data_IF_629801102368
#
_entry.id   IF_629801102368
#
_cell.length_a   1.000
_cell.length_b   1.000
_cell.length_c   1.000
_cell.angle_alpha   90.00
_cell.angle_beta   90.00
_cell.angle_gamma   90.00
#
_symmetry.space_group_name_H-M   'P 1'
#
loop_
_entity.id
_entity.type
_entity.pdbx_description
1 polymer ?
#
# COMPACT_ATOMS: atom_id res chain seq x y z
N UNK A 1 -28.92 -8.41 -18.03
CA UNK A 1 -28.38 -8.51 -16.46
C UNK A 1 -29.19 -7.06 -15.52
N UNK A 2 -30.20 -7.27 -14.72
CA UNK A 2 -30.28 -6.37 -13.68
C UNK A 2 -29.29 -6.73 -12.69
N UNK A 3 -29.14 -5.13 -11.82
CA UNK A 3 -28.18 -4.83 -10.49
C UNK A 3 -29.65 -5.63 -9.45
N UNK A 4 -29.33 -6.37 -8.69
CA UNK A 4 -30.18 -6.24 -7.48
C UNK A 4 -30.20 -5.55 -6.34
N UNK A 5 -31.59 -4.55 -6.27
CA UNK A 5 -31.80 -3.74 -5.17
C UNK A 5 -31.98 -4.75 -3.68
N UNK A 6 -31.27 -4.12 -2.66
CA UNK A 6 -31.66 -4.10 -1.40
C UNK A 6 -32.03 -3.39 -0.31
N UNK A 7 -32.59 -3.72 0.46
CA UNK A 7 -33.08 -3.25 1.90
C UNK A 7 -32.87 -3.27 2.80
N UNK A 8 -31.91 -2.64 3.67
CA UNK A 8 -31.53 -2.67 5.63
C UNK A 8 -32.69 -1.77 6.32
N UNK A 9 -32.93 -2.34 7.43
CA UNK A 9 -33.43 -1.73 8.33
C UNK A 9 -32.57 -0.71 8.95
N UNK A 10 -32.67 0.01 9.63
CA UNK A 10 -31.71 1.05 11.07
C UNK A 10 -31.26 -0.57 11.84
N UNK A 11 -29.93 -0.17 12.23
CA UNK A 11 -29.51 -0.23 13.14
C UNK A 11 -28.74 -2.13 12.42
N UNK A 12 -29.32 -2.40 11.31
CA UNK A 12 -28.80 -3.51 10.83
C UNK A 12 -27.04 -3.21 10.75
N UNK A 13 -26.69 -4.39 10.73
CA UNK A 13 -25.45 -4.57 10.47
C UNK A 13 -25.09 -5.44 8.81
N UNK A 14 -24.76 -4.40 8.48
CA UNK A 14 -24.50 -5.06 6.68
C UNK A 14 -23.44 -5.62 6.33
N UNK A 15 -21.97 -5.24 6.96
CA UNK A 15 -20.90 -5.70 6.79
C UNK A 15 -20.46 -6.01 8.38
N UNK A 16 -19.47 -7.34 8.65
CA UNK A 16 -18.81 -7.74 10.24
C UNK A 16 -17.55 -7.72 9.68
N UNK A 17 -16.74 -7.17 10.34
CA UNK A 17 -15.50 -7.21 10.27
C UNK A 17 -15.19 -8.42 11.16
N UNK A 18 -13.89 -9.32 9.85
CA UNK A 18 -13.43 -10.22 9.97
C UNK A 18 -14.08 -11.60 9.82
N UNK A 19 -15.54 -11.66 9.19
CA UNK A 19 -16.48 -12.52 9.48
C UNK A 19 -16.44 -13.43 7.97
N UNK A 20 -16.99 -13.42 6.58
CA UNK A 20 -17.08 -14.54 5.89
C UNK A 20 -16.30 -13.18 4.87
N UNK A 21 -15.41 -13.96 3.72
CA UNK A 21 -15.08 -13.29 2.12
C UNK A 21 -16.31 -12.83 1.79
N UNK A 22 -16.10 -11.27 1.54
CA UNK A 22 -17.57 -10.94 0.63
C UNK A 22 -16.92 -10.91 -0.74
N UNK A 23 -17.84 -11.33 -1.89
CA UNK A 23 -18.09 -11.40 -2.72
C UNK A 23 -18.52 -10.27 -3.79
N UNK A 24 -19.28 -9.16 -3.24
CA UNK A 24 -20.12 -8.01 -3.39
C UNK A 24 -19.79 -6.60 -2.39
N UNK A 25 -20.64 -5.94 -3.59
CA UNK A 25 -20.56 -4.86 -2.89
C UNK A 25 -21.71 -3.78 -2.67
N UNK A 26 -21.40 -2.79 -1.98
CA UNK A 26 -22.88 -1.85 -1.97
C UNK A 26 -22.67 -0.61 -2.19
N UNK A 27 -23.82 -0.30 -3.33
CA UNK A 27 -24.07 1.76 -3.33
C UNK A 27 -25.33 2.00 -2.44
N UNK A 28 -24.80 2.94 -2.29
CA UNK A 28 -26.23 3.61 -1.41
C UNK A 28 -27.06 4.01 -2.55
N UNK A 29 -28.02 4.16 -2.33
CA UNK A 29 -29.34 4.61 -3.63
C UNK A 29 -30.20 5.87 -2.13
N UNK A 30 -30.93 5.37 -1.02
CA UNK A 30 -30.76 6.02 -0.06
C UNK A 30 -30.36 5.70 1.38
N UNK A 31 -30.59 6.30 2.45
CA UNK A 31 -30.43 6.49 3.32
C UNK A 31 -29.30 6.42 3.95
N UNK A 32 -28.40 6.18 5.17
CA UNK A 32 -27.20 6.86 5.55
C UNK A 32 -26.46 5.28 6.19
N UNK A 33 -25.29 4.83 6.39
CA UNK A 33 -24.37 3.49 6.92
C UNK A 33 -23.27 4.47 7.23
N UNK A 34 -23.05 4.13 8.43
CA UNK A 34 -21.74 3.89 9.14
C UNK A 34 -20.69 3.36 8.90
N UNK A 35 -19.86 3.34 8.58
CA UNK A 35 -18.31 2.50 8.60
C UNK A 35 -17.33 2.70 9.73
N UNK A 36 -16.70 1.75 10.46
CA UNK A 36 -16.04 1.71 10.87
C UNK A 36 -15.13 0.61 11.36
N UNK A 37 -14.10 0.91 11.72
CA UNK A 37 -13.08 -0.09 12.53
C UNK A 37 -13.03 -0.62 13.72
N UNK A 38 -13.43 -2.29 14.44
CA UNK A 38 -13.35 -2.52 15.62
C UNK A 38 -12.01 -2.46 16.06
N UNK A 39 -11.13 -2.40 15.34
CA UNK A 39 -9.62 -1.71 16.14
C UNK A 39 -9.02 -0.46 15.47
N UNK A 40 -9.35 0.66 16.05
CA UNK A 40 -9.00 1.96 15.04
C UNK A 40 -7.09 1.92 14.67
N UNK A 41 -6.95 2.12 13.82
CA UNK A 41 -5.73 1.94 13.14
C UNK A 41 -5.16 4.00 12.79
N UNK A 42 -3.74 4.31 13.45
CA UNK A 42 -3.73 5.66 12.90
C UNK A 42 -4.19 6.55 11.31
N UNK A 43 -4.48 6.80 11.26
CA UNK A 43 -4.88 7.55 10.21
C UNK A 43 -6.42 7.00 9.70
N UNK A 44 -6.89 6.57 10.12
CA UNK A 44 -8.50 5.34 9.99
C UNK A 44 -8.83 5.08 11.76
N UNK A 45 -9.04 6.38 12.47
CA UNK A 45 -10.01 6.21 13.36
C UNK A 45 -11.13 6.70 14.02
N UNK A 46 -11.42 7.16 12.62
CA UNK A 46 -13.00 7.98 13.18
C UNK A 46 -13.83 6.91 11.93
N UNK A 47 -15.00 7.20 12.74
CA UNK A 47 -16.55 6.56 11.82
C UNK A 47 -16.97 7.53 10.68
N UNK A 48 -16.74 7.38 9.76
CA UNK A 48 -17.21 7.49 8.60
C UNK A 48 -18.92 7.14 8.28
N UNK A 49 -19.96 8.61 7.94
CA UNK A 49 -21.00 8.27 7.58
C UNK A 49 -20.75 8.35 5.77
N UNK A 50 -21.62 7.55 5.14
CA UNK A 50 -22.00 7.46 3.87
C UNK A 50 -23.62 7.55 3.58
N UNK A 51 -23.28 8.06 2.67
CA UNK A 51 -24.98 8.74 1.77
C UNK A 51 -25.14 8.40 0.35
N UNK A 52 -26.31 8.65 -0.21
CA UNK A 52 -26.60 8.62 -1.45
C UNK A 52 -25.43 8.71 -2.68
N UNK A 53 -25.31 7.61 -3.28
CA UNK A 53 -23.81 8.02 -4.43
C UNK A 53 -22.91 7.32 -3.48
N UNK A 54 -22.33 7.00 -2.46
CA UNK A 54 -21.41 6.43 -1.54
C UNK A 54 -21.64 5.03 -1.79
N UNK A 55 -20.37 3.66 -1.75
CA UNK A 55 -20.02 2.63 -1.37
C UNK A 55 -19.63 2.32 -0.69
N UNK A 56 -19.26 1.01 -0.25
CA UNK A 56 -18.93 0.45 1.06
C UNK A 56 -18.74 -0.82 0.57
N UNK A 57 -17.78 -2.19 1.41
CA UNK A 57 -17.26 -3.35 1.11
C UNK A 57 -16.29 -3.48 -0.27
N UNK A 58 -16.15 -2.24 -0.84
CA UNK A 58 -15.81 -2.73 -2.14
C UNK A 58 -14.24 -3.40 -2.08
N UNK A 59 -13.22 -3.04 -1.08
CA UNK A 59 -12.03 -3.45 -0.80
C UNK A 59 -11.79 -5.32 -0.32
N UNK A 60 -12.63 -5.56 0.40
CA UNK A 60 -13.04 -6.57 0.69
C UNK A 60 -13.27 -7.63 -1.04
N UNK A 61 -14.43 -7.00 -1.10
CA UNK A 61 -15.19 -7.42 -2.35
C UNK A 61 -13.48 -7.38 -3.66
N UNK A 62 -12.59 -6.60 -3.51
CA UNK A 62 -12.04 -6.79 -5.03
C UNK A 62 -10.84 -7.19 -4.66
N UNK A 63 -10.59 -7.53 -2.98
CA UNK A 63 -9.17 -8.28 -2.71
C UNK A 63 -9.37 -10.06 -2.60
N UNK A 64 -10.68 -10.05 -2.16
CA UNK A 64 -10.84 -11.05 -1.53
C UNK A 64 -10.62 -11.91 0.12
N UNK A 65 -9.98 -10.58 0.49
CA UNK A 65 -9.72 -10.40 1.71
C UNK A 65 -11.17 -10.87 2.77
N UNK A 66 -11.11 -11.03 3.98
CA UNK A 66 -11.82 -10.40 5.03
C UNK A 66 -12.12 -9.45 5.15
N UNK A 67 -13.40 -8.96 5.27
CA UNK A 67 -13.95 -7.66 5.87
C UNK A 67 -13.09 -7.04 7.05
N UNK A 68 -12.69 -5.27 6.76
CA UNK A 68 -11.55 -4.90 7.64
C UNK A 68 -12.15 -3.93 8.16
N UNK A 69 -13.57 -3.79 7.96
CA UNK A 69 -14.57 -2.99 8.50
C UNK A 69 -15.78 -3.17 8.74
N UNK A 70 -16.28 -2.88 9.86
CA UNK A 70 -18.19 -2.76 10.04
C UNK A 70 -18.91 -1.62 9.37
N UNK A 71 -20.04 -2.11 8.76
CA UNK A 71 -20.72 -1.21 7.89
C UNK A 71 -22.48 -1.15 8.74
N UNK A 72 -22.61 -0.38 9.10
CA UNK A 72 -23.73 -0.31 10.23
C UNK A 72 -25.38 0.43 9.41
N UNK A 73 -26.46 0.20 9.27
CA UNK A 73 -27.51 1.41 8.90
C UNK A 73 -27.56 2.14 9.53
N UNK A 74 -27.40 3.19 9.86
CA UNK A 74 -28.31 4.65 10.20
C UNK A 74 -29.22 4.98 10.46
N UNK A 75 -30.20 4.75 9.18
CA UNK A 75 -31.52 4.76 8.86
C UNK A 75 -32.11 3.81 7.50
N UNK A 76 -32.97 3.49 7.25
CA UNK A 76 -33.18 2.63 6.38
C UNK A 76 -32.90 2.94 5.36
N UNK A 77 -32.06 1.86 4.42
CA UNK A 77 -31.01 2.20 3.68
C UNK A 77 -31.78 1.19 2.29
N UNK A 78 -31.56 1.89 1.40
CA UNK A 78 -31.86 1.41 0.09
C UNK A 78 -30.52 1.35 -0.90
N UNK A 79 -29.83 0.26 -1.17
CA UNK A 79 -28.56 -0.16 -1.94
C UNK A 79 -28.52 -0.84 -2.84
N UNK A 80 -27.94 -0.33 -4.11
CA UNK A 80 -27.78 -1.40 -5.16
C UNK A 80 -26.43 -2.52 -4.48
N UNK A 81 -26.69 -3.87 -4.92
CA UNK A 81 -25.73 -5.19 -4.40
C UNK A 81 -24.87 -5.33 -5.96
N UNK A 82 -23.86 -5.53 -5.91
CA UNK A 82 -22.87 -5.42 -7.06
C UNK A 82 -22.01 -6.60 -7.03
N UNK A 83 -22.17 -8.10 -7.49
CA UNK A 83 -21.30 -9.03 -7.47
C UNK A 83 -20.10 -8.38 -8.16
N UNK A 84 -18.67 -9.27 -7.95
CA UNK A 84 -17.31 -9.15 -8.18
C UNK A 84 -17.43 -9.11 -9.85
N UNK A 85 -18.37 -10.80 -10.17
CA UNK A 85 -18.50 -10.43 -11.55
C UNK A 85 -19.34 -9.35 -12.52
N UNK A 86 -20.05 -8.90 -12.20
CA UNK A 86 -20.85 -7.30 -12.23
C UNK A 86 -19.93 -6.50 -12.53
N UNK A 87 -18.76 -6.49 -12.21
CA UNK A 87 -18.44 -4.97 -11.61
C UNK A 87 -17.59 -4.18 -12.89
N UNK A 88 -17.39 -5.40 -14.24
CA UNK A 88 -16.80 -4.68 -15.05
C UNK A 88 -18.30 -4.23 -16.03
N UNK A 89 -19.05 -4.88 -15.96
CA UNK A 89 -20.12 -4.28 -16.55
C UNK A 89 -21.10 -2.95 -15.72
N UNK A 90 -20.62 -2.82 -14.53
CA UNK A 90 -20.92 -1.44 -14.15
C UNK A 90 -20.20 -0.10 -14.44
N UNK A 91 -18.77 -0.81 -14.50
CA UNK A 91 -17.91 0.22 -14.92
C UNK A 91 -17.68 0.94 -16.42
N UNK A 92 -18.71 -0.11 -17.10
CA UNK A 92 -18.89 0.39 -18.43
C UNK A 92 -20.06 0.91 -18.35
N UNK A 93 -20.67 0.89 -17.91
CA UNK A 93 -22.06 2.06 -17.83
C UNK A 93 -22.09 3.51 -17.29
N UNK A 94 -21.16 3.30 -16.06
CA UNK A 94 -20.79 4.52 -15.34
C UNK A 94 -18.77 4.54 -14.67
N UNK A 95 -17.95 5.00 -15.67
CA UNK A 95 -16.62 5.61 -15.80
C UNK A 95 -17.06 6.65 -14.69
N UNK A 96 -17.47 7.58 -14.63
CA UNK A 96 -17.78 8.25 -13.30
C UNK A 96 -17.43 7.58 -11.66
N UNK A 97 -18.19 6.27 -11.22
CA UNK A 97 -18.01 5.35 -10.24
C UNK A 97 -16.72 4.68 -10.26
N UNK A 98 -16.29 4.29 -11.20
CA UNK A 98 -14.77 3.94 -11.71
C UNK A 98 -13.77 4.53 -10.62
N UNK A 99 -14.03 6.38 -11.64
CA UNK A 99 -13.17 7.13 -11.09
C UNK A 99 -13.22 7.78 -9.32
N UNK A 100 -14.36 8.00 -9.02
CA UNK A 100 -14.51 7.73 -7.48
C UNK A 100 -13.87 6.64 -6.80
N UNK A 101 -14.17 5.41 -7.09
CA UNK A 101 -13.56 4.40 -6.27
C UNK A 101 -12.25 4.61 -6.40
N UNK A 102 -11.86 4.73 -7.59
CA UNK A 102 -10.12 4.64 -7.34
C UNK A 102 -9.69 6.28 -7.17
N UNK A 103 -10.12 7.18 -7.36
CA UNK A 103 -9.39 8.56 -6.09
C UNK A 103 -9.61 8.13 -4.74
N UNK A 104 -10.89 7.67 -4.07
CA UNK A 104 -11.43 7.13 -2.51
C UNK A 104 -9.67 6.41 -2.17
N UNK A 105 -9.44 5.23 -2.92
CA UNK A 105 -8.63 4.09 -2.77
C UNK A 105 -6.96 4.44 -2.81
N UNK A 106 -7.05 5.68 -3.36
CA UNK A 106 -5.76 6.52 -3.73
C UNK A 106 -5.31 7.42 -2.73
N UNK A 107 -6.73 8.06 -2.07
CA UNK A 107 -6.49 8.83 -1.05
C UNK A 107 -5.94 7.98 0.28
N UNK A 108 -7.23 6.80 0.61
CA UNK A 108 -6.47 6.01 1.93
C UNK A 108 -5.05 5.07 1.27
N UNK A 109 -4.78 4.96 0.52
CA UNK A 109 -3.79 4.30 0.57
C UNK A 109 -2.60 5.49 1.33
N UNK A 110 -2.70 6.53 0.02
CA UNK A 110 -1.47 7.90 0.95
C UNK A 110 -1.49 7.66 2.36
N UNK A 111 -2.56 7.91 2.95
CA UNK A 111 -3.25 8.01 4.35
C UNK A 111 -2.22 7.16 5.22
N UNK A 112 -2.31 6.09 4.92
CA UNK A 112 -1.97 4.62 4.94
C UNK A 112 -0.52 4.83 5.39
N UNK A 113 0.40 4.52 4.26
CA UNK A 113 1.70 5.03 3.87
C UNK A 113 2.29 6.28 4.82
N UNK A 114 1.70 7.26 4.63
CA UNK A 114 2.15 8.10 5.70
C UNK A 114 2.36 7.86 7.00
N UNK A 115 1.53 7.18 7.32
CA UNK A 115 1.14 6.66 8.84
C UNK A 115 2.06 5.52 9.15
N UNK A 116 1.96 4.42 8.39
CA UNK A 116 3.11 3.69 8.49
C UNK A 116 4.81 4.29 8.14
N UNK A 117 5.24 5.39 7.58
CA UNK A 117 6.01 5.97 7.64
C UNK A 117 6.22 6.51 9.14
N UNK A 118 5.16 7.41 9.48
CA UNK A 118 5.25 7.91 10.93
C UNK A 118 5.52 7.33 11.98
N UNK A 119 4.88 5.90 12.07
CA UNK A 119 4.58 5.16 13.26
C UNK A 119 6.12 4.39 13.36
N UNK A 120 6.97 3.90 12.39
CA UNK A 120 8.11 3.10 12.14
C UNK A 120 9.18 4.02 12.18
N UNK A 121 8.99 5.31 11.81
CA UNK A 121 10.52 6.64 11.80
C UNK A 121 9.89 7.56 12.12
N UNK A 122 10.26 7.79 13.95
CA UNK A 122 9.57 9.42 14.37
C UNK A 122 9.46 10.56 13.41
N UNK A 123 9.68 10.81 12.57
CA UNK A 123 9.72 11.88 11.70
C UNK A 123 8.41 11.64 10.49
N UNK A 124 7.58 12.42 10.36
CA UNK A 124 6.61 12.78 8.72
C UNK A 124 7.82 14.15 8.27
N UNK A 125 8.20 13.76 7.44
CA UNK A 125 8.43 15.08 6.53
C UNK A 125 7.46 15.31 5.44
N UNK A 126 7.33 17.14 5.19
CA UNK A 126 6.23 17.62 4.22
C UNK A 126 6.72 16.61 2.99
N UNK A 127 5.81 16.35 2.06
CA UNK A 127 5.45 16.02 0.79
C UNK A 127 5.93 17.10 -0.48
N UNK A 128 7.02 17.69 -0.14
CA UNK A 128 7.48 18.87 -1.01
C UNK A 128 9.00 18.36 -1.63
N UNK A 129 9.50 19.09 -2.89
CA UNK A 129 10.72 18.54 -3.69
C UNK A 129 11.49 19.18 -2.87
N UNK A 130 11.73 20.08 -2.35
CA UNK A 130 13.20 19.90 -1.09
C UNK A 130 13.51 18.78 -0.73
N UNK A 131 13.20 17.52 -0.35
CA UNK A 131 13.51 16.26 0.25
C UNK A 131 14.55 15.43 -0.72
N UNK A 132 14.28 16.63 -2.25
CA UNK A 132 14.96 15.75 -3.28
C UNK A 132 16.58 15.57 -2.54
N UNK A 133 17.21 16.67 -1.97
CA UNK A 133 18.31 16.57 -1.59
C UNK A 133 18.92 15.76 -0.55
N UNK A 134 18.17 15.72 0.70
CA UNK A 134 18.53 14.49 1.17
C UNK A 134 18.64 13.30 0.73
N UNK A 135 17.77 12.64 -0.31
CA UNK A 135 17.80 11.79 -1.05
C UNK A 135 18.88 11.37 -1.41
N UNK A 136 19.47 12.77 -2.37
CA UNK A 136 20.51 12.96 -3.08
C UNK A 136 21.68 12.82 -2.25
N UNK A 137 21.83 12.87 -0.99
CA UNK A 137 22.80 12.97 -0.34
C UNK A 137 23.07 11.47 0.59
N UNK A 138 21.88 10.81 0.72
CA UNK A 138 21.71 9.28 0.94
C UNK A 138 22.23 8.67 -0.45
N UNK A 139 21.74 8.59 -1.28
CA UNK A 139 22.46 7.68 -2.43
C UNK A 139 24.01 7.99 -2.56
N UNK A 140 24.49 9.66 -2.89
CA UNK A 140 26.21 9.59 -2.67
C UNK A 140 26.97 9.40 -2.01
N UNK A 141 26.54 9.61 -0.06
CA UNK A 141 26.88 8.32 1.01
C UNK A 141 27.15 7.20 0.45
N UNK A 142 26.58 6.21 -0.10
CA UNK A 142 26.02 4.84 -0.29
C UNK A 142 26.96 4.58 -1.92
N UNK A 143 27.37 5.60 -1.96
CA UNK A 143 28.14 5.43 -3.62
C UNK A 143 27.12 5.62 -4.89
N UNK A 144 25.81 5.88 -4.74
CA UNK A 144 25.08 5.56 -6.43
C UNK A 144 24.86 6.65 -6.90
N UNK A 145 26.29 6.86 -7.59
CA UNK A 145 26.45 8.22 -8.19
C UNK A 145 25.21 8.80 -9.35
N UNK A 146 24.85 7.52 -10.51
CA UNK A 146 23.94 7.90 -10.95
C UNK A 146 22.44 8.25 -10.28
N UNK A 147 21.91 7.28 -9.40
CA UNK A 147 20.66 8.34 -8.51
C UNK A 147 20.92 9.44 -7.77
N UNK A 148 22.30 9.91 -7.52
CA UNK A 148 22.91 10.77 -6.49
C UNK A 148 22.58 12.10 -7.69
N UNK A 149 23.17 11.73 -8.51
CA UNK A 149 22.56 13.05 -9.55
C UNK A 149 21.35 13.15 -10.06
N UNK A 150 20.79 12.13 -10.34
CA UNK A 150 19.64 12.44 -10.87
C UNK A 150 18.46 13.26 -9.73
N UNK A 151 18.78 13.13 -8.71
CA UNK A 151 18.09 13.76 -6.98
C UNK A 151 18.76 15.72 -7.20
N UNK A 152 19.66 15.27 -7.47
CA UNK A 152 20.62 16.72 -7.16
C UNK A 152 19.91 17.63 -7.96
N UNK A 153 20.01 16.98 -9.96
CA UNK A 153 19.23 17.32 -10.98
C UNK A 153 18.01 18.20 -10.80
N UNK A 154 16.88 17.24 -10.17
CA UNK A 154 15.24 17.18 -9.77
C UNK A 154 15.35 18.34 -9.07
N UNK A 155 16.05 17.91 -7.50
CA UNK A 155 16.33 19.33 -7.03
C UNK A 155 16.63 20.84 -7.61
N UNK A 156 17.88 21.19 -7.99
CA UNK A 156 17.54 21.92 -8.84
C UNK A 156 16.76 22.62 -10.15
N UNK A 157 15.85 21.70 -10.56
CA UNK A 157 14.76 21.98 -11.59
C UNK A 157 13.34 22.78 -10.56
N UNK A 158 13.18 21.67 -9.27
CA UNK A 158 12.24 21.80 -9.07
C UNK A 158 12.00 23.12 -7.83
N UNK A 159 13.48 23.81 -7.42
CA UNK A 159 13.95 24.15 -6.23
C UNK A 159 14.89 25.55 -6.51
N UNK A 160 14.75 26.10 -7.63
CA UNK A 160 15.54 27.21 -7.73
C UNK A 160 16.40 27.56 -7.15
N UNK A 161 15.76 28.32 -6.01
CA UNK A 161 15.63 29.24 -5.04
C UNK A 161 15.58 28.45 -4.00
N UNK A 162 15.75 27.03 -3.65
CA UNK A 162 16.10 26.50 -2.33
C UNK A 162 17.19 26.54 -1.71
N UNK A 163 17.54 26.44 -0.52
CA UNK A 163 18.72 26.37 0.61
C UNK A 163 20.03 25.88 0.08
N UNK A 164 19.63 24.71 -0.44
CA UNK A 164 20.89 23.32 -1.16
C UNK A 164 21.10 23.53 -2.53
N UNK A 165 20.91 24.90 -3.37
CA UNK A 165 20.86 24.84 -4.68
C UNK A 165 22.39 25.28 -5.03
N UNK A 166 23.40 25.98 -3.86
CA UNK A 166 25.04 25.74 -4.19
C UNK A 166 25.52 24.42 -3.72
N UNK A 167 24.94 23.40 -2.97
CA UNK A 167 25.38 22.09 -2.30
C UNK A 167 24.97 20.90 -3.34
N UNK A 168 23.67 21.67 -3.75
CA UNK A 168 23.29 20.33 -5.51
C UNK A 168 24.29 20.72 -6.66
N UNK A 169 25.05 21.74 -6.76
CA UNK A 169 25.73 22.16 -7.99
C UNK A 169 27.58 21.61 -7.37
N UNK A 170 27.47 21.95 -6.05
CA UNK A 170 28.94 21.14 -6.18
C UNK A 170 28.94 19.90 -6.05
N UNK A 171 27.96 19.05 -5.85
CA UNK A 171 27.53 17.52 -5.34
C UNK A 171 28.10 17.09 -7.27
N UNK A 172 27.10 17.76 -8.41
CA UNK A 172 27.29 17.25 -9.59
C UNK A 172 28.63 17.72 -9.98
N UNK A 173 29.32 18.46 -10.25
CA UNK A 173 30.67 19.13 -10.38
C UNK A 173 31.24 17.68 -9.76
N UNK A 174 31.07 17.28 -8.70
CA UNK A 174 32.33 16.29 -7.93
C UNK A 174 31.91 14.71 -8.81
N UNK A 175 30.91 14.72 -9.29
CA UNK A 175 30.04 13.59 -9.96
C UNK A 175 30.76 13.41 -11.39
N UNK A 176 30.84 14.62 -11.54
CA UNK A 176 31.19 14.97 -13.23
C UNK A 176 30.17 14.92 -13.46
N UNK A 177 29.11 15.58 -13.58
CA UNK A 177 27.41 15.16 -14.04
C UNK A 177 27.00 16.75 -14.12
N UNK A 178 25.65 16.55 -15.37
CA UNK A 178 25.30 18.21 -15.86
C UNK A 178 24.36 18.38 -14.94
N UNK A 179 24.12 19.68 -14.77
CA UNK A 179 23.55 20.99 -14.09
C UNK A 179 21.77 20.57 -14.05
N UNK A 180 21.40 19.98 -15.68
CA UNK A 180 20.01 20.01 -15.57
C UNK A 180 19.63 18.40 -15.77
N UNK A 181 18.98 18.32 -14.83
CA UNK A 181 17.98 17.14 -15.32
C UNK A 181 17.75 16.34 -16.66
N UNK A 182 17.93 15.13 -17.22
CA UNK A 182 17.38 14.03 -17.98
C UNK A 182 15.75 14.99 -18.18
N UNK A 183 15.49 14.96 -19.78
CA UNK A 183 13.95 15.73 -19.57
C UNK A 183 12.86 14.46 -19.14
N UNK A 184 11.75 15.10 -18.77
CA UNK A 184 10.78 14.22 -17.92
C UNK A 184 10.01 13.40 -18.97
N UNK A 185 9.73 13.81 -19.94
CA UNK A 185 9.14 13.09 -21.00
C UNK A 185 9.76 12.42 -22.04
N UNK A 186 9.92 11.12 -22.35
CA UNK A 186 9.92 10.46 -23.77
C UNK A 186 8.44 10.09 -23.78
N UNK A 187 8.03 10.93 -24.86
CA UNK A 187 6.83 11.33 -25.52
C UNK A 187 6.14 10.06 -25.73
N UNK A 188 6.54 8.84 -25.74
CA UNK A 188 6.16 7.57 -26.27
C UNK A 188 5.23 6.82 -24.75
N UNK A 189 4.07 6.38 -25.48
CA UNK A 189 3.30 5.56 -24.45
C UNK A 189 3.75 4.71 -23.90
N UNK A 190 4.75 3.86 -24.97
CA UNK A 190 5.52 2.93 -24.11
C UNK A 190 6.71 3.65 -23.87
N UNK A 191 7.51 2.71 -23.13
CA UNK A 191 8.68 2.87 -22.24
C UNK A 191 9.77 1.59 -22.25
N UNK A 192 11.04 1.73 -22.19
CA UNK A 192 11.59 0.87 -21.90
C UNK A 192 13.13 1.27 -21.01
N UNK A 193 12.82 0.86 -19.96
CA UNK A 193 13.92 1.28 -18.72
C UNK A 193 14.98 0.35 -18.82
N UNK A 194 16.61 0.23 -18.61
CA UNK A 194 17.41 -0.63 -18.34
C UNK A 194 17.30 -0.77 -16.95
N UNK A 195 17.32 -2.03 -16.17
CA UNK A 195 18.15 -2.20 -14.81
C UNK A 195 18.40 -1.07 -13.89
N UNK A 196 17.99 -0.47 -12.87
CA UNK A 196 18.59 0.20 -11.85
C UNK A 196 18.29 2.03 -12.41
N UNK A 197 17.78 2.12 -13.66
CA UNK A 197 16.96 3.23 -13.55
C UNK A 197 16.13 3.71 -12.69
N UNK A 198 15.95 5.20 -12.49
CA UNK A 198 15.20 5.77 -11.84
C UNK A 198 14.20 6.33 -12.75
N UNK A 199 12.98 5.96 -12.46
CA UNK A 199 11.71 6.37 -13.36
C UNK A 199 11.27 7.59 -13.01
N UNK A 200 11.38 7.52 -11.37
CA UNK A 200 11.14 8.89 -10.63
C UNK A 200 11.35 8.81 -8.92
N UNK A 201 11.17 10.20 -8.35
CA UNK A 201 11.61 9.88 -7.11
C UNK A 201 10.71 10.26 -6.11
N UNK A 202 10.42 10.57 -4.96
CA UNK A 202 9.26 10.84 -4.00
C UNK A 202 9.52 11.75 -3.99
N UNK A 203 8.56 12.66 -3.61
CA UNK A 203 8.47 14.27 -3.18
C UNK A 203 8.85 14.95 -4.51
N UNK A 204 9.26 14.33 -6.06
CA UNK A 204 8.92 15.13 -7.62
C UNK A 204 7.28 15.22 -7.66
N UNK A 205 7.19 16.48 -8.60
CA UNK A 205 5.75 16.19 -9.29
C UNK A 205 5.48 14.82 -9.97
N UNK A 206 4.02 14.51 -10.22
CA UNK A 206 3.89 13.40 -11.11
C UNK A 206 2.76 13.69 -12.01
N UNK A 207 3.16 13.27 -13.27
CA UNK A 207 2.07 13.77 -14.24
C UNK A 207 1.51 12.63 -14.82
N UNK A 208 2.05 11.08 -14.81
CA UNK A 208 1.79 9.97 -14.95
C UNK A 208 1.82 8.88 -14.06
N UNK A 209 1.09 8.03 -14.60
CA UNK A 209 1.03 6.43 -14.00
C UNK A 209 2.21 5.44 -15.17
N UNK A 210 1.92 4.67 -14.61
CA UNK A 210 2.75 3.46 -15.65
C UNK A 210 2.29 2.09 -15.21
N UNK A 211 2.04 1.30 -16.39
CA UNK A 211 1.38 0.05 -16.37
C UNK A 211 2.92 -0.54 -17.04
N UNK A 212 3.15 -1.59 -16.32
CA UNK A 212 4.63 -2.62 -16.11
C UNK A 212 4.12 -3.69 -17.55
N UNK A 213 4.41 -4.07 -18.32
CA UNK A 213 4.28 -4.90 -19.59
C UNK A 213 5.38 -5.75 -19.37
N UNK A 214 6.50 -5.99 -19.06
CA UNK A 214 7.38 -6.94 -18.58
C UNK A 214 8.74 -6.45 -17.82
N UNK A 215 9.31 -6.96 -16.50
CA UNK A 215 10.18 -6.95 -16.00
C UNK A 215 9.58 -6.28 -14.75
N UNK A 216 10.19 -5.62 -13.48
CA UNK A 216 9.96 -5.28 -12.77
C UNK A 216 10.61 -4.15 -11.76
N UNK A 217 9.82 -3.40 -11.37
CA UNK A 217 9.96 -1.73 -10.53
C UNK A 217 10.10 -1.86 -9.08
N UNK A 218 11.13 -1.45 -8.42
CA UNK A 218 11.18 -1.02 -6.85
C UNK A 218 10.33 -0.07 -6.13
N UNK A 219 9.61 0.07 -5.41
CA UNK A 219 9.17 1.12 -4.88
C UNK A 219 9.80 1.47 -3.54
N UNK A 220 10.45 2.94 -3.23
CA UNK A 220 11.50 2.99 -2.21
C UNK A 220 11.16 4.27 -1.66
N UNK A 221 11.17 4.25 -0.28
CA UNK A 221 10.68 5.29 0.39
C UNK A 221 12.40 5.78 1.20
N UNK A 222 12.73 7.06 1.87
CA UNK A 222 13.84 7.41 2.44
C UNK A 222 13.19 8.18 3.60
N UNK A 223 13.72 7.15 4.74
CA UNK A 223 12.92 7.36 6.27
C UNK A 223 14.29 7.51 6.96
N UNK A 224 14.18 8.65 7.64
CA UNK A 224 15.58 8.87 8.72
C UNK A 224 16.82 8.85 7.81
N UNK A 225 17.07 9.31 6.96
CA UNK A 225 18.61 8.84 5.77
C UNK A 225 18.09 7.72 5.41
N UNK A 226 17.60 6.50 6.01
CA UNK A 226 17.60 5.20 5.31
C UNK A 226 16.57 4.44 4.12
N UNK A 227 17.35 4.42 3.20
CA UNK A 227 15.97 3.58 2.11
C UNK A 227 15.47 2.37 2.24
N UNK A 228 13.91 2.74 2.55
CA UNK A 228 12.87 1.56 3.08
C UNK A 228 12.86 0.91 1.64
N UNK A 229 12.73 -0.62 1.30
CA UNK A 229 12.23 -0.94 -0.03
C UNK A 229 10.27 -1.15 0.90
N UNK A 230 9.62 -0.41 0.02
CA UNK A 230 7.94 -0.55 0.04
C UNK A 230 7.57 -2.08 -0.81
N UNK A 231 7.71 -2.07 -1.90
CA UNK A 231 7.12 -3.26 -2.94
C UNK A 231 7.91 -3.55 -3.63
N UNK A 232 8.33 -4.18 -4.14
CA UNK A 232 8.51 -5.13 -6.02
C UNK A 232 7.30 -4.97 -6.75
N UNK A 233 7.26 -4.30 -7.72
CA UNK A 233 5.95 -5.04 -9.09
C UNK A 233 6.56 -5.52 -9.64
N UNK A 234 5.37 -5.97 -10.72
CA UNK A 234 6.02 -7.12 -11.44
C UNK A 234 4.91 -6.85 -12.88
N UNK A 235 5.31 -7.41 -14.00
CA UNK A 235 4.07 -7.56 -14.66
C UNK A 235 3.09 -7.64 -14.80
N UNK A 236 1.64 -6.41 -15.25
CA UNK A 236 0.66 -6.03 -15.25
C UNK A 236 0.58 -5.23 -13.56
N UNK A 237 1.47 -4.69 -13.06
CA UNK A 237 1.41 -3.94 -11.98
C UNK A 237 1.20 -1.97 -12.60
N UNK A 238 0.60 -1.59 -11.46
CA UNK A 238 0.20 -0.35 -11.98
C UNK A 238 0.93 0.43 -10.94
N UNK A 239 1.62 1.90 -11.09
CA UNK A 239 1.95 2.77 -10.19
C UNK A 239 2.47 3.78 -10.58
N UNK A 240 2.46 4.88 -9.75
CA UNK A 240 1.93 6.67 -9.98
C UNK A 240 1.09 7.11 -10.10
N UNK A 241 0.14 5.96 -9.86
CA UNK A 241 -0.93 6.52 -9.96
C UNK A 241 -1.22 7.65 -8.76
N UNK A 242 -1.25 7.36 -7.55
CA UNK A 242 -1.21 8.31 -6.58
C UNK A 242 -0.97 9.68 -7.15
N UNK A 243 0.03 10.12 -7.70
CA UNK A 243 0.25 11.35 -7.86
C UNK A 243 -0.35 12.23 -8.87
N UNK A 244 -0.86 11.37 -10.22
CA UNK A 244 -1.94 12.18 -11.08
C UNK A 244 -3.80 12.05 -10.25
N UNK A 245 -4.05 11.58 -9.32
CA UNK A 245 -5.26 11.07 -8.94
C UNK A 245 -5.44 12.17 -7.79
N UNK A 246 -4.55 11.83 -6.62
CA UNK A 246 -4.40 13.24 -5.97
C UNK A 246 -3.85 14.20 -5.94
N UNK A 247 -3.48 14.63 -7.38
CA UNK A 247 -2.70 16.00 -7.54
C UNK A 247 -1.67 16.57 -6.89
N UNK A 248 -0.93 15.85 -6.19
CA UNK A 248 0.08 15.48 -5.06
C UNK A 248 1.52 15.29 -5.71
N UNK A 249 2.67 15.15 -5.03
CA UNK A 249 3.66 14.55 -5.41
C UNK A 249 3.94 13.44 -5.33
N UNK A 250 5.39 12.74 -5.73
CA UNK A 250 4.96 11.26 -5.61
C UNK A 250 5.57 10.76 -4.51
N UNK A 251 4.45 9.95 -3.90
CA UNK A 251 4.82 9.20 -2.46
C UNK A 251 5.94 8.48 -2.19
N UNK A 252 6.33 7.85 -3.03
CA UNK A 252 7.37 7.33 -2.99
C UNK A 252 8.31 7.41 -4.33
N UNK A 253 9.84 6.82 -4.16
CA UNK A 253 11.10 6.62 -5.14
C UNK A 253 9.97 5.50 -6.82
N UNK A 254 10.25 5.30 -7.45
CA UNK A 254 10.26 4.23 -8.17
C UNK A 254 11.84 3.88 -9.04
N UNK A 255 12.45 2.33 -8.88
CA UNK A 255 13.43 2.48 -9.62
C UNK A 255 13.62 0.79 -10.12
N UNK A 256 13.85 0.58 -11.39
CA UNK A 256 13.68 -0.39 -12.12
C UNK A 256 14.86 -2.08 -11.93
N UNK A 257 13.88 -2.43 -11.11
CA UNK A 257 14.71 -3.95 -10.34
C UNK A 257 15.46 -4.46 -11.37
N UNK A 258 14.77 -5.11 -12.58
CA UNK A 258 15.13 -5.47 -14.21
C UNK A 258 14.97 -4.95 -15.52
N UNK A 259 15.49 -4.87 -16.65
CA UNK A 259 14.98 -3.98 -17.77
C UNK A 259 13.56 -4.47 -18.20
N UNK A 260 12.72 -3.04 -18.23
CA UNK A 260 11.42 -2.70 -17.58
C UNK A 260 11.31 -2.38 -19.08
N UNK A 261 9.86 -2.94 -19.34
CA UNK A 261 8.76 -2.56 -20.44
C UNK A 261 7.86 -2.05 -20.02
N UNK A 262 7.44 -0.47 -19.71
CA UNK A 262 6.26 0.19 -19.13
C UNK A 262 5.69 1.19 -20.20
N UNK A 263 4.01 1.01 -19.94
CA UNK A 263 3.32 2.02 -20.63
C UNK A 263 2.91 3.28 -19.67
N UNK A 264 3.36 4.78 -20.05
CA UNK A 264 3.31 5.67 -19.20
C UNK A 264 1.83 6.26 -19.77
N UNK A 265 1.10 6.80 -19.39
CA UNK A 265 -0.66 7.18 -18.66
C UNK A 265 -0.59 8.70 -18.07
N UNK A 266 -0.79 9.66 -19.23
CA UNK A 266 -1.03 11.15 -18.37
C UNK A 266 -2.62 10.88 -17.81
N UNK A 267 -2.98 11.89 -16.97
CA UNK A 267 -4.21 12.51 -16.32
C UNK A 267 -5.13 11.89 -17.35
N UNK A 268 -4.91 12.98 -18.50
CA UNK A 268 -5.87 13.14 -19.44
C UNK A 268 -6.29 11.74 -20.06
N UNK A 269 -5.79 11.18 -20.65
CA UNK A 269 -5.22 10.27 -20.88
C UNK A 269 -5.99 8.30 -19.81
N UNK A 270 -6.31 8.99 -18.80
CA UNK A 270 -6.48 7.69 -18.06
C UNK A 270 -7.68 7.69 -18.01
N UNK A 271 -8.57 8.78 -18.12
CA UNK A 271 -10.15 8.81 -17.76
C UNK A 271 -10.40 7.76 -18.73
N UNK A 272 -10.07 8.46 -20.39
CA UNK A 272 -10.67 7.51 -21.73
C UNK A 272 -9.82 6.29 -21.60
N UNK A 273 -8.98 5.75 -20.56
CA UNK A 273 -8.45 4.10 -20.59
C UNK A 273 -9.97 3.77 -19.89
N UNK A 274 -9.97 4.09 -18.66
CA UNK A 274 -11.16 3.86 -17.64
C UNK A 274 -12.65 3.62 -18.71
N UNK A 275 -12.81 4.26 -19.49
CA UNK A 275 -13.79 4.33 -20.14
C UNK A 275 -14.08 3.37 -21.01
N UNK A 276 -12.93 3.26 -21.61
CA UNK A 276 -12.75 2.58 -23.14
C UNK A 276 -12.57 0.53 -22.67
N UNK A 277 -11.70 0.76 -21.31
CA UNK A 277 -11.10 -0.35 -21.25
C UNK A 277 -11.84 -0.76 -20.08
N UNK A 278 -12.69 -1.55 -19.43
CA UNK A 278 -13.53 -1.87 -18.06
C UNK A 278 -12.67 -2.86 -17.20
N UNK A 279 -11.70 -3.57 -18.10
CA UNK A 279 -11.05 -4.34 -17.49
C UNK A 279 -9.78 -3.75 -16.61
N UNK A 280 -9.27 -2.43 -17.66
CA UNK A 280 -8.27 -1.73 -16.84
C UNK A 280 -8.75 -0.96 -15.21
N UNK A 281 -9.84 -0.54 -15.58
CA UNK A 281 -10.44 -0.15 -13.85
C UNK A 281 -10.67 -1.36 -13.18
N UNK A 282 -11.23 -2.43 -13.15
CA UNK A 282 -11.32 -3.71 -13.06
C UNK A 282 -9.84 -4.50 -11.80
N UNK A 283 -9.03 -4.77 -13.15
CA UNK A 283 -7.43 -4.68 -12.18
C UNK A 283 -6.61 -3.80 -11.36
N UNK A 284 -7.57 -2.51 -11.74
CA UNK A 284 -6.48 -1.19 -10.64
C UNK A 284 -7.15 -1.49 -9.82
N UNK A 285 -8.46 -1.50 -9.46
CA UNK A 285 -9.33 -1.10 -8.31
C UNK A 285 -8.98 -2.36 -6.99
N UNK A 286 -8.94 -3.58 -7.69
CA UNK A 286 -8.50 -4.96 -7.28
C UNK A 286 -7.08 -4.51 -6.74
N UNK A 287 -5.98 -4.11 -7.23
CA UNK A 287 -5.01 -4.19 -6.68
C UNK A 287 -4.84 -2.79 -5.84
N UNK A 288 -5.74 -1.76 -5.66
CA UNK A 288 -5.83 -0.69 -4.91
C UNK A 288 -6.25 -1.21 -3.27
N UNK A 289 -7.40 -2.60 -3.75
CA UNK A 289 -7.93 -2.93 -2.71
C UNK A 289 -6.77 -3.64 -1.79
N UNK A 290 -6.03 -4.91 -2.92
CA UNK A 290 -4.79 -5.44 -2.13
C UNK A 290 -4.20 -4.66 -1.42
N UNK A 291 -3.80 -3.53 -1.99
CA UNK A 291 -2.63 -2.49 -1.32
C UNK A 291 -3.10 -2.03 -0.23
N UNK A 292 -4.66 -1.42 0.15
CA UNK A 292 -5.19 -0.75 1.34
C UNK A 292 -5.06 -2.21 2.27
N UNK A 293 -5.87 -3.00 1.73
CA UNK A 293 -5.83 -4.15 2.89
C UNK A 293 -4.15 -4.63 3.43
N UNK A 294 -3.48 -4.47 2.63
CA UNK A 294 -2.08 -4.52 3.48
C UNK A 294 -1.57 -3.78 4.33
N UNK A 295 -1.46 -2.74 4.11
CA UNK A 295 -1.03 -1.38 4.49
C UNK A 295 -2.04 -1.27 5.50
N UNK A 296 -3.46 -1.72 5.61
CA UNK A 296 -4.15 -1.60 7.29
C UNK A 296 -3.39 -2.85 8.15
N UNK A 297 -2.99 -3.81 7.42
CA UNK A 297 -3.08 -4.93 8.40
C UNK A 297 -0.93 -4.45 9.09
N UNK A 298 -0.89 -4.23 7.96
CA UNK A 298 0.98 -3.73 8.91
C UNK A 298 0.37 -2.57 9.38
N UNK A 299 -0.48 -1.23 9.40
CA UNK A 299 -0.95 -0.64 10.84
C UNK A 299 -1.06 -1.63 11.49
N UNK A 300 -2.52 -2.32 11.72
CA UNK A 300 -2.58 -3.15 12.77
C UNK A 300 -1.67 -4.03 13.61
N UNK A 301 -0.72 -4.82 12.85
CA UNK A 301 0.51 -5.40 13.39
C UNK A 301 1.09 -3.99 14.27
N UNK A 302 1.70 -2.85 13.59
CA UNK A 302 2.34 -1.73 14.70
C UNK A 302 1.26 -1.51 16.10
N UNK A 303 -0.07 -1.57 16.19
CA UNK A 303 -0.57 -1.89 17.50
C UNK A 303 -0.50 -2.82 18.36
N UNK A 304 0.27 -3.70 17.94
CA UNK A 304 0.79 -5.37 19.00
C UNK A 304 1.73 -4.45 19.61
N UNK A 305 1.74 -4.34 21.19
CA UNK A 305 2.91 -4.26 22.26
C UNK A 305 3.89 -5.04 22.07
N UNK A 306 3.47 -6.57 21.73
CA UNK A 306 4.35 -7.46 22.26
C UNK A 306 5.11 -7.74 20.55
N UNK A 307 7.03 -8.06 21.16
CA UNK A 307 7.68 -7.83 19.55
C UNK A 307 7.50 -9.45 18.89
N UNK A 308 7.36 -10.12 19.74
CA UNK A 308 6.60 -11.75 19.09
C UNK A 308 5.50 -11.71 18.50
N UNK A 309 4.66 -11.44 19.50
CA UNK A 309 3.31 -10.93 18.74
C UNK A 309 3.32 -10.06 17.03
N UNK A 310 3.94 -9.18 17.04
CA UNK A 310 3.81 -8.45 15.80
C UNK A 310 5.10 -9.39 14.92
N UNK A 311 5.96 -10.03 14.96
CA UNK A 311 6.91 -10.92 14.27
C UNK A 311 5.56 -12.52 13.65
N UNK A 312 4.72 -12.94 14.47
CA UNK A 312 3.63 -13.64 14.32
C UNK A 312 2.57 -13.28 13.39
N UNK A 313 2.79 -11.83 13.44
CA UNK A 313 0.81 -11.47 13.21
C UNK A 313 1.96 -11.28 11.45
N UNK A 314 2.99 -10.34 11.25
CA UNK A 314 3.68 -10.30 10.21
C UNK A 314 3.86 -11.63 9.06
N UNK A 315 4.25 -12.27 9.98
CA UNK A 315 4.35 -13.89 8.44
C UNK A 315 3.01 -14.34 8.20
N UNK A 316 1.63 -14.26 9.63
CA UNK A 316 0.08 -14.57 8.99
C UNK A 316 -0.21 -13.19 7.72
N UNK A 317 0.46 -11.76 7.80
CA UNK A 317 -0.12 -11.21 6.52
C UNK A 317 0.80 -11.44 5.32
N UNK A 318 2.10 -12.18 5.32
CA UNK A 318 2.70 -13.01 4.15
C UNK A 318 1.78 -14.21 3.58
N UNK A 319 1.12 -14.76 4.25
CA UNK A 319 0.16 -16.16 4.35
C UNK A 319 -1.16 -15.84 3.67
N UNK A 320 -1.62 -14.80 3.99
CA UNK A 320 -3.00 -14.17 3.69
C UNK A 320 -2.34 -13.49 2.02
N UNK A 321 -1.76 -12.43 2.29
CA UNK A 321 -1.09 -11.77 1.03
C UNK A 321 -1.06 -12.44 -0.17
N UNK A 322 -0.64 -14.44 -0.17
CA UNK A 322 -0.11 -15.19 -0.84
C UNK A 322 -0.89 -15.71 -1.00
N UNK A 323 -2.22 -15.44 -0.52
CA UNK A 323 -3.87 -15.90 -0.63
C UNK A 323 -3.66 -17.61 -0.23
N UNK A 324 -2.67 -17.98 0.45
CA UNK A 324 -2.19 -19.46 1.09
C UNK A 324 -3.22 -19.92 2.21
N UNK A 325 -4.02 -21.22 1.66
CA UNK A 325 -5.05 -21.70 2.67
C UNK A 325 -4.63 -21.99 3.80
N UNK A 326 -5.32 -21.21 4.73
CA UNK A 326 -4.98 -21.50 6.40
C UNK A 326 -5.94 -22.79 6.51
N UNK A 327 -5.14 -24.04 6.34
CA UNK A 327 -5.56 -25.51 7.20
C UNK A 327 -4.77 -26.23 7.71
N UNK A 328 -5.26 -27.45 8.22
CA UNK A 328 -4.17 -28.27 9.04
C UNK A 328 -3.43 -29.01 8.14
N UNK A 329 -2.24 -29.31 8.21
CA UNK A 329 -1.25 -29.40 7.08
C UNK A 329 -0.50 -28.48 6.05
N UNK A 330 -0.92 -27.67 5.84
CA UNK A 330 -0.62 -26.98 4.63
C UNK A 330 0.83 -26.27 5.72
N UNK A 331 1.83 -26.26 5.05
CA UNK A 331 2.95 -25.81 4.96
C UNK A 331 3.31 -24.69 3.96
N UNK A 332 4.22 -23.56 4.90
CA UNK A 332 4.66 -22.39 3.87
C UNK A 332 5.62 -22.25 3.67
N UNK A 333 6.37 -21.94 2.54
CA UNK A 333 8.01 -21.52 2.70
C UNK A 333 7.82 -20.28 2.25
N UNK A 334 8.56 -19.23 3.06
CA UNK A 334 8.44 -17.72 3.45
C UNK A 334 9.90 -17.40 2.37
N UNK A 335 9.74 -16.89 1.27
CA UNK A 335 10.96 -16.49 0.89
C UNK A 335 12.20 -15.16 1.25
N UNK A 336 11.59 -14.98 2.62
CA UNK A 336 12.86 -14.33 3.70
C UNK A 336 13.43 -15.07 4.74
N UNK A 337 14.33 -14.37 5.33
CA UNK A 337 14.70 -15.14 6.71
C UNK A 337 14.56 -14.05 7.96
N UNK A 338 15.08 -14.27 8.93
CA UNK A 338 14.72 -13.55 9.91
C UNK A 338 15.20 -12.53 10.03
N UNK A 339 16.32 -11.48 9.41
CA UNK A 339 16.87 -10.38 9.53
C UNK A 339 15.50 -9.20 8.58
N UNK A 340 15.27 -9.85 7.61
CA UNK A 340 13.94 -9.88 6.75
C UNK A 340 12.43 -9.30 7.47
N UNK A 341 12.48 -10.29 8.56
CA UNK A 341 10.90 -10.62 8.74
C UNK A 341 11.20 -9.30 10.13
N UNK A 342 12.66 -9.15 10.47
CA UNK A 342 13.12 -7.91 11.95
C UNK A 342 12.70 -6.45 10.88
N UNK A 343 13.35 -6.12 9.88
CA UNK A 343 13.00 -5.12 9.46
C UNK A 343 11.26 -4.92 8.67
N UNK A 344 10.67 -6.00 8.54
CA UNK A 344 9.51 -5.96 8.28
C UNK A 344 8.52 -5.18 8.98
N UNK A 345 9.01 -5.43 10.29
CA UNK A 345 8.24 -4.98 11.95
C UNK A 345 8.84 -3.90 12.17
N UNK A 346 9.78 -3.37 11.61
CA UNK A 346 10.49 -1.97 12.29
C UNK A 346 11.76 -2.08 13.17
N UNK A 347 11.99 -3.81 13.38
CA UNK A 347 13.05 -3.68 14.43
C UNK A 347 14.40 -3.74 13.75
N UNK A 348 15.45 -3.82 14.50
CA UNK A 348 16.79 -3.55 14.12
C UNK A 348 17.22 -5.13 13.91
N UNK A 349 18.02 -5.39 12.78
CA UNK A 349 18.56 -6.82 12.69
C UNK A 349 19.58 -7.26 13.57
N UNK A 350 20.09 -6.47 14.07
CA UNK A 350 21.27 -6.26 14.47
C UNK A 350 21.03 -6.75 16.40
N UNK A 351 20.56 -5.64 16.75
CA UNK A 351 19.83 -5.83 18.46
C UNK A 351 19.23 -6.34 19.24
N UNK A 352 17.76 -6.77 17.86
CA UNK A 352 16.26 -7.16 18.35
C UNK A 352 16.21 -8.84 17.74
N UNK A 353 17.69 -9.13 16.90
CA UNK A 353 17.44 -11.02 17.23
C UNK A 353 16.95 -11.96 17.93
N UNK A 354 16.63 -11.74 19.02
CA UNK A 354 16.02 -12.29 20.26
C UNK A 354 14.74 -12.83 20.26
N UNK A 355 14.47 -11.69 20.05
CA UNK A 355 12.66 -11.83 19.53
C UNK A 355 12.66 -13.00 18.65
N UNK A 356 12.99 -12.83 17.06
CA UNK A 356 13.11 -14.19 16.49
C UNK A 356 13.39 -15.69 16.76
N UNK A 357 14.57 -15.53 17.75
CA UNK A 357 15.30 -16.91 18.13
C UNK A 357 13.92 -17.23 19.12
N UNK A 358 13.30 -16.44 20.53
CA UNK A 358 12.17 -16.80 21.12
C UNK A 358 10.88 -17.49 19.94
N UNK A 359 10.84 -16.97 19.06
CA UNK A 359 9.79 -17.26 18.06
C UNK A 359 10.28 -18.91 17.22
N UNK A 360 11.18 -18.83 16.99
CA UNK A 360 11.70 -19.93 16.37
C UNK A 360 12.17 -21.34 17.53
N UNK A 361 12.95 -21.11 18.34
CA UNK A 361 13.29 -21.55 19.39
C UNK A 361 11.95 -22.58 20.57
N UNK A 362 10.59 -21.71 20.19
CA UNK A 362 9.87 -21.99 21.27
C UNK A 362 8.79 -22.74 20.47
N UNK A 363 8.92 -23.46 19.45
CA UNK A 363 8.19 -24.19 18.45
C UNK A 363 8.84 -24.62 17.55
N UNK A 364 8.06 -26.17 17.06
CA UNK A 364 8.22 -27.03 16.11
C UNK A 364 7.69 -26.97 14.68
N UNK A 365 6.97 -26.29 14.74
CA UNK A 365 6.17 -25.69 13.64
C UNK A 365 6.73 -25.04 12.87
N UNK A 366 7.62 -23.66 13.19
CA UNK A 366 8.39 -22.41 12.39
C UNK A 366 9.69 -22.81 12.52
N UNK A 367 10.37 -22.76 11.46
CA UNK A 367 11.78 -23.14 11.72
C UNK A 367 12.50 -22.39 10.57
N UNK A 368 13.64 -22.19 10.57
CA UNK A 368 14.89 -21.60 9.96
C UNK A 368 15.26 -22.69 9.05
N UNK A 369 15.22 -22.83 7.35
CA UNK A 369 15.56 -23.89 6.33
C UNK A 369 16.41 -23.03 5.48
N UNK A 370 17.98 -23.30 5.16
CA UNK A 370 18.46 -22.42 4.71
C UNK A 370 18.73 -21.46 4.65
N UNK A 371 18.60 -21.03 5.75
CA UNK A 371 18.23 -19.25 5.48
C UNK A 371 17.19 -18.69 5.29
N UNK A 372 15.85 -19.16 5.26
CA UNK A 372 14.64 -18.94 5.26
C UNK A 372 13.63 -19.25 6.03
N UNK A 373 12.59 -18.61 6.16
CA UNK A 373 11.67 -19.11 7.27
C UNK A 373 10.60 -20.17 6.50
N UNK A 374 10.27 -21.04 7.08
CA UNK A 374 9.26 -22.20 6.97
C UNK A 374 8.08 -22.28 8.15
N UNK A 375 6.79 -22.18 7.65
CA UNK A 375 5.81 -22.69 8.57
C UNK A 375 5.20 -24.14 8.28
N UNK A 376 4.98 -24.54 9.39
CA UNK A 376 4.67 -26.45 9.21
C UNK A 376 3.36 -26.53 9.70
N UNK A 377 2.66 -25.65 10.48
CA UNK A 377 0.89 -25.19 11.06
C UNK A 377 0.59 -23.78 10.89
N UNK A 378 0.14 -23.80 9.98
CA UNK A 378 -0.73 -22.57 9.60
C UNK A 378 -1.28 -22.02 10.72
N UNK A 379 -2.79 -23.08 10.74
CA UNK A 379 -4.03 -22.86 12.02
C UNK A 379 -2.66 -22.74 13.38
N UNK A 380 -1.92 -22.68 13.66
CA UNK A 380 -1.43 -23.07 14.88
C UNK A 380 -0.51 -21.45 14.81
N UNK A 381 0.20 -20.97 13.60
CA UNK A 381 0.00 -19.78 13.38
C UNK A 381 -1.38 -18.37 13.29
N UNK A 382 -1.91 -18.90 12.80
CA UNK A 382 -3.18 -17.82 13.19
C UNK A 382 -3.79 -17.38 14.46
N UNK A 383 -3.61 -18.76 15.53
CA UNK A 383 -3.98 -18.86 17.19
C UNK A 383 -3.39 -18.43 17.64
N UNK A 384 -1.51 -18.37 17.31
CA UNK A 384 -0.82 -17.24 18.21
C UNK A 384 -1.10 -15.58 17.53
N UNK A 385 -1.59 -15.81 16.39
CA UNK A 385 -1.82 -14.20 16.23
C UNK A 385 -3.00 -13.71 16.91
N UNK A 386 -4.29 -14.34 16.84
CA UNK A 386 -5.64 -14.27 17.46
C UNK A 386 -5.18 -13.82 18.92
N UNK A 387 -4.44 -14.70 19.83
CA UNK A 387 -4.00 -14.28 21.07
C UNK A 387 -3.54 -13.31 20.85
N UNK A 388 -2.37 -12.74 20.65
CA UNK A 388 -1.69 -10.85 20.37
C UNK A 388 -3.12 -10.04 19.92
N UNK A 389 -3.81 -10.73 18.90
CA UNK A 389 -4.94 -9.76 18.71
C UNK A 389 -5.97 -9.27 20.48
N UNK A 390 -6.73 -10.33 20.91
CA UNK A 390 -7.31 -10.04 21.70
C UNK A 390 -6.79 -9.50 23.10
N UNK A 391 -5.42 -9.58 22.96
CA UNK A 391 -5.07 -8.89 24.34
C UNK A 391 -4.72 -7.40 24.00
N UNK A 392 -4.54 -7.12 22.37
CA UNK A 392 -4.72 -5.62 22.20
C UNK A 392 -6.31 -4.90 22.43
N UNK A 393 -6.81 -5.44 22.01
CA UNK A 393 -8.71 -5.43 21.99
C UNK A 393 -9.01 -4.96 23.47
N UNK A 394 -8.62 -6.30 24.36
CA UNK A 394 -8.93 -5.96 25.86
C UNK A 394 -7.94 -4.77 26.57
N UNK A 395 -6.66 -4.77 26.39
CA UNK A 395 -6.39 -3.56 26.86
C UNK A 395 -7.30 -2.43 26.20
N UNK A 396 -7.44 -2.41 25.31
CA UNK A 396 -8.18 -0.89 24.65
C UNK A 396 -9.68 -0.44 25.37
N UNK A 397 -10.01 -1.76 25.70
CA UNK A 397 -11.63 -1.67 26.04
C UNK A 397 -11.53 -1.19 27.31
N UNK A 398 -10.03 -1.48 28.68
CA UNK A 398 -10.35 -1.41 29.68
C UNK A 398 -9.86 0.33 29.92
N UNK A 399 -8.74 0.61 29.02
CA UNK A 399 -9.04 2.07 28.90
C UNK A 399 -10.19 3.70 28.52
N UNK A 400 -10.71 2.46 27.57
CA UNK A 400 -12.02 2.90 26.94
C UNK A 400 -12.79 3.35 28.08
N UNK A 401 -12.92 2.80 28.91
CA UNK A 401 -14.21 2.25 30.48
C UNK A 401 -13.60 3.15 31.51
N UNK A 402 -12.17 3.97 31.43
CA UNK A 402 -11.48 4.68 32.37
C UNK A 402 -11.52 5.83 32.04
#
# INVERSE_FOLDING_TARGET
MSLQIVKFNPQAYIIIEGQEELKEFYIIQSGQVRTYKSTPVYGDDKPTVLGPGDFFGVESAMSGHKPIEVAQALTPVSAIKVKNDQFGLLIQKSAPLAMKIIRSFSMKLRAFDTAITRLSFRNALDEDPSHLFELGESWFKKNRLDHAAYAFQRYLQYCPKGEHVSQSKMYLQKMNRPLQAPPVADKNMNRVYPKDKIVFCENEPGYELYIIQGGSVMITKLVNGQEVMLAVLATGDIFGEMAILDNKPRSASAIVAEDTRMMAINKANFEGLVKSNPNVAVKLITLLSERIWTAYRQLANLTIDDPVGRLYDMLLIQVEKNKTPIKAKTTHDFNFGAEDLLKMVGFDPQNDQQYVASLINKHRWLRLDQGTLKCYDLPELEKQVDFYRKQVQRKRQKAAAM
#
